data_IF_063215368191
#
_entry.id   IF_063215368191
#
_cell.length_a   1.000
_cell.length_b   1.000
_cell.length_c   1.000
_cell.angle_alpha   90.00
_cell.angle_beta   90.00
_cell.angle_gamma   90.00
#
_symmetry.space_group_name_H-M   'P 1'
#
loop_
_entity.id
_entity.type
_entity.pdbx_description
1 polymer ?
#
# COMPACT_ATOMS: atom_id res chain seq x y z
N UNK A 1 13.01 18.95 -2.63
CA UNK A 1 14.00 18.05 -3.84
C UNK A 1 14.47 16.95 -4.00
N UNK A 2 15.34 16.42 -3.19
CA UNK A 2 15.95 15.51 -2.84
C UNK A 2 15.57 14.28 -2.71
N UNK A 3 14.28 14.16 -1.98
CA UNK A 3 13.06 13.43 -1.52
C UNK A 3 12.58 12.93 -2.99
N UNK A 4 11.93 14.04 -3.68
CA UNK A 4 11.03 14.09 -4.74
C UNK A 4 12.19 12.93 -6.15
N UNK A 5 13.60 13.44 -6.11
CA UNK A 5 14.70 12.54 -6.74
C UNK A 5 14.63 11.12 -6.39
N UNK A 6 14.85 11.09 -5.55
CA UNK A 6 14.96 9.32 -4.66
C UNK A 6 13.76 9.10 -5.20
N UNK A 7 12.52 9.25 -5.18
CA UNK A 7 11.27 8.85 -5.53
C UNK A 7 11.07 8.30 -6.76
N UNK A 8 11.09 9.48 -7.59
CA UNK A 8 11.54 9.46 -9.35
C UNK A 8 12.06 8.03 -9.98
N UNK A 9 13.75 8.05 -8.82
CA UNK A 9 14.37 7.00 -9.34
C UNK A 9 13.94 5.67 -8.97
N UNK A 10 13.50 5.46 -7.67
CA UNK A 10 13.15 4.48 -7.49
C UNK A 10 11.73 3.97 -8.22
N UNK A 11 10.69 5.06 -9.08
CA UNK A 11 9.33 4.52 -9.89
C UNK A 11 9.91 4.02 -11.22
N UNK A 12 10.40 5.17 -11.43
CA UNK A 12 10.89 4.68 -12.96
C UNK A 12 11.80 3.99 -12.91
N UNK A 13 12.86 3.80 -12.41
CA UNK A 13 13.88 2.64 -12.04
C UNK A 13 13.54 1.29 -12.00
N UNK A 14 12.28 1.09 -10.85
CA UNK A 14 11.92 0.25 -10.58
C UNK A 14 10.97 -0.77 -11.74
N UNK A 15 10.05 0.10 -12.53
CA UNK A 15 9.47 -0.31 -13.83
C UNK A 15 9.72 -1.17 -14.68
N UNK A 16 11.43 -1.36 -14.89
CA UNK A 16 11.87 -2.13 -15.35
C UNK A 16 12.21 -3.74 -15.20
N UNK A 17 13.32 -3.63 -13.69
CA UNK A 17 13.16 -4.69 -13.33
C UNK A 17 12.26 -5.66 -13.08
N UNK A 18 10.55 -4.72 -12.67
CA UNK A 18 9.59 -5.23 -12.45
C UNK A 18 9.01 -5.59 -13.59
N UNK A 19 8.77 -5.47 -14.68
CA UNK A 19 8.47 -5.73 -15.98
C UNK A 19 8.75 -7.37 -16.14
N UNK A 20 10.23 -7.70 -16.30
CA UNK A 20 11.11 -8.67 -16.34
C UNK A 20 10.37 -9.46 -15.56
N UNK A 21 10.84 -9.44 -13.79
CA UNK A 21 10.08 -10.31 -13.33
C UNK A 21 8.31 -10.47 -13.57
N UNK A 22 8.12 -9.79 -13.72
CA UNK A 22 6.53 -9.93 -14.18
C UNK A 22 6.06 -11.02 -15.41
N UNK A 23 7.13 -10.59 -16.60
CA UNK A 23 7.25 -11.87 -17.53
C UNK A 23 8.10 -13.26 -17.13
N UNK A 24 8.74 -13.12 -16.16
CA UNK A 24 9.02 -14.14 -15.71
C UNK A 24 8.46 -14.69 -15.19
N UNK A 25 7.75 -14.74 -13.87
CA UNK A 25 6.64 -15.30 -13.14
C UNK A 25 5.52 -15.58 -13.47
N UNK A 26 4.96 -14.51 -13.89
CA UNK A 26 3.42 -14.32 -14.39
C UNK A 26 3.62 -14.85 -15.69
N UNK A 27 4.13 -13.97 -16.88
CA UNK A 27 3.59 -14.60 -18.18
C UNK A 27 4.31 -15.77 -18.58
N UNK A 28 5.28 -16.55 -18.23
CA UNK A 28 6.13 -17.43 -18.42
C UNK A 28 6.05 -18.56 -17.13
N UNK A 29 6.08 -18.05 -16.08
CA UNK A 29 6.11 -19.23 -15.18
C UNK A 29 4.89 -19.69 -14.47
N UNK A 30 3.72 -18.46 -14.88
CA UNK A 30 2.68 -19.49 -14.61
C UNK A 30 1.69 -20.30 -15.19
N UNK A 31 1.72 -20.01 -16.58
CA UNK A 31 1.06 -20.99 -17.72
C UNK A 31 2.30 -22.20 -17.66
N UNK A 32 3.60 -22.08 -17.30
CA UNK A 32 4.43 -23.56 -16.88
C UNK A 32 4.16 -24.39 -16.01
N UNK A 33 3.78 -23.82 -14.64
CA UNK A 33 3.12 -24.45 -13.84
C UNK A 33 2.26 -24.86 -13.62
N UNK A 34 1.22 -24.03 -14.61
CA UNK A 34 -0.19 -24.84 -15.25
C UNK A 34 -0.21 -26.00 -15.82
N UNK A 35 0.87 -25.87 -16.53
CA UNK A 35 1.13 -27.22 -17.88
C UNK A 35 1.22 -28.77 -16.99
N UNK A 36 2.31 -28.26 -15.68
CA UNK A 36 2.80 -29.45 -15.29
C UNK A 36 1.07 -29.88 -14.50
N UNK A 37 0.50 -29.11 -13.62
CA UNK A 37 -0.55 -29.28 -13.07
C UNK A 37 -1.47 -30.68 -13.58
N UNK A 38 -2.13 -29.67 -15.15
CA UNK A 38 -2.99 -30.46 -15.97
C UNK A 38 -2.14 -31.56 -16.90
N UNK A 39 -0.65 -31.96 -16.70
CA UNK A 39 -0.11 -33.16 -17.36
C UNK A 39 -0.39 -34.38 -16.35
N UNK A 40 -0.56 -34.08 -14.72
CA UNK A 40 -0.52 -34.70 -13.38
C UNK A 40 -1.83 -34.79 -13.59
N UNK A 41 -2.71 -34.74 -13.87
CA UNK A 41 -4.43 -34.33 -13.86
C UNK A 41 -4.37 -34.26 -12.77
N UNK A 42 -4.26 -33.05 -12.47
CA UNK A 42 -4.88 -32.50 -10.86
C UNK A 42 -5.94 -31.91 -11.21
N UNK A 43 -7.28 -32.27 -10.19
CA UNK A 43 -8.21 -31.39 -10.09
C UNK A 43 -8.13 -30.07 -10.63
N UNK A 44 -9.21 -29.12 -11.33
CA UNK A 44 -9.58 -28.31 -11.31
C UNK A 44 -9.86 -26.67 -10.02
N UNK A 45 -10.00 -27.56 -9.14
CA UNK A 45 -10.37 -26.66 -8.11
C UNK A 45 -8.55 -26.19 -7.23
N UNK A 46 -7.41 -27.46 -7.23
CA UNK A 46 -6.81 -27.83 -6.69
C UNK A 46 -5.24 -26.95 -7.86
N UNK A 47 -5.68 -26.91 -8.81
CA UNK A 47 -4.90 -25.59 -10.25
C UNK A 47 -5.37 -24.95 -10.04
N UNK A 48 -6.01 -24.69 -9.60
CA UNK A 48 -7.30 -23.19 -9.60
C UNK A 48 -7.01 -22.47 -8.14
N UNK A 49 -6.74 -22.68 -7.08
CA UNK A 49 -6.17 -22.49 -5.79
C UNK A 49 -4.62 -22.16 -5.88
N UNK A 50 -3.83 -23.14 -6.21
CA UNK A 50 -2.70 -23.73 -6.20
C UNK A 50 -2.21 -22.28 -7.16
N UNK A 51 -2.69 -22.57 -8.43
CA UNK A 51 -1.67 -21.69 -9.67
C UNK A 51 -2.11 -20.05 -9.68
N UNK A 52 -3.73 -20.68 -9.97
CA UNK A 52 -4.10 -19.26 -10.39
C UNK A 52 -4.42 -18.67 -8.96
N UNK A 53 -4.34 -18.87 -7.70
CA UNK A 53 -4.82 -17.96 -6.77
C UNK A 53 -3.51 -17.76 -5.89
N UNK A 54 -2.80 -18.98 -5.46
CA UNK A 54 -1.84 -18.60 -4.36
C UNK A 54 -0.24 -18.20 -4.84
N UNK A 55 -0.09 -19.02 -6.04
CA UNK A 55 0.94 -18.57 -6.69
C UNK A 55 1.15 -17.39 -7.55
N UNK A 56 -0.24 -17.26 -8.11
CA UNK A 56 -0.17 -15.96 -8.85
C UNK A 56 0.34 -14.36 -7.67
N UNK A 57 -0.50 -14.49 -6.73
CA UNK A 57 -0.69 -13.58 -5.82
C UNK A 57 0.65 -13.38 -5.20
N UNK A 58 1.23 -14.39 -5.44
CA UNK A 58 2.96 -14.81 -4.63
C UNK A 58 4.35 -14.05 -5.80
N UNK A 59 4.00 -14.57 -7.14
CA UNK A 59 4.22 -14.03 -8.05
C UNK A 59 4.15 -12.49 -8.27
N UNK A 60 2.78 -11.78 -8.51
CA UNK A 60 2.57 -10.53 -8.43
C UNK A 60 3.50 -9.25 -7.19
N UNK A 61 3.21 -10.07 -5.97
CA UNK A 61 3.74 -9.60 -4.53
C UNK A 61 5.38 -8.99 -4.86
N UNK A 62 5.49 -10.38 -5.79
CA UNK A 62 7.48 -10.39 -5.66
C UNK A 62 7.92 -9.39 -7.18
N UNK A 63 7.42 -9.19 -8.00
CA UNK A 63 7.57 -8.58 -9.54
C UNK A 63 7.39 -7.43 -8.64
N UNK A 64 6.11 -6.90 -8.07
CA UNK A 64 5.95 -5.42 -7.79
C UNK A 64 6.49 -4.94 -6.47
N UNK A 65 7.01 -5.41 -5.45
CA UNK A 65 7.46 -5.45 -4.42
C UNK A 65 8.70 -5.16 -4.39
N UNK A 66 9.23 -5.99 -4.76
CA UNK A 66 11.05 -6.31 -4.55
C UNK A 66 11.49 -5.36 -5.34
N UNK A 67 11.44 -5.36 -6.49
CA UNK A 67 12.41 -4.14 -7.67
C UNK A 67 12.74 -2.44 -7.09
N UNK A 68 11.15 -1.96 -6.40
CA UNK A 68 11.80 -0.66 -5.40
C UNK A 68 11.84 -0.60 -4.40
N UNK A 69 12.09 -1.38 -3.70
CA UNK A 69 12.63 -2.08 -2.29
C UNK A 69 14.20 -2.07 -2.80
N UNK A 70 14.46 -2.68 -3.52
CA UNK A 70 16.05 -2.66 -4.17
C UNK A 70 16.66 -1.58 -4.26
N UNK A 71 15.75 -0.63 -4.88
CA UNK A 71 15.90 0.45 -5.42
C UNK A 71 16.12 1.59 -4.22
N UNK A 72 14.97 1.53 -3.60
CA UNK A 72 14.88 2.91 -2.28
C UNK A 72 15.67 2.48 -0.65
N UNK A 73 15.78 1.16 -0.08
CA UNK A 73 16.18 1.29 0.44
C UNK A 73 17.83 1.19 0.29
N UNK A 74 18.87 1.00 -0.61
CA UNK A 74 20.12 1.52 -0.62
C UNK A 74 20.09 3.06 -0.91
N UNK A 75 19.70 3.64 -1.74
CA UNK A 75 19.58 5.11 -1.95
C UNK A 75 19.04 6.06 -0.23
N UNK A 76 17.95 5.20 0.06
CA UNK A 76 17.56 5.78 1.52
C UNK A 76 18.63 5.99 2.59
N UNK A 77 18.80 4.30 2.50
CA UNK A 77 20.46 4.20 3.99
C UNK A 77 21.88 4.87 3.65
N UNK A 78 22.31 5.02 2.21
CA UNK A 78 22.93 5.92 2.00
C UNK A 78 22.71 7.57 2.57
N UNK A 79 21.78 8.14 1.96
CA UNK A 79 21.59 9.15 2.86
C UNK A 79 21.37 9.42 4.06
N UNK A 80 20.95 8.35 4.94
CA UNK A 80 21.15 8.31 6.73
C UNK A 80 22.63 8.25 6.73
N UNK A 81 23.35 7.50 6.45
CA UNK A 81 24.78 7.17 6.64
C UNK A 81 25.63 9.25 6.41
N UNK A 82 25.40 9.16 5.18
CA UNK A 82 25.68 10.23 4.76
C UNK A 82 25.60 11.37 6.18
N UNK A 83 24.25 11.26 7.22
CA UNK A 83 23.71 12.14 8.37
C UNK A 83 22.52 13.06 7.55
N UNK A 84 22.45 13.49 6.05
CA UNK A 84 21.87 14.18 5.59
C UNK A 84 20.07 13.74 6.34
N UNK A 85 19.93 12.60 6.53
CA UNK A 85 18.32 12.38 7.09
C UNK A 85 18.06 12.73 8.54
N UNK A 86 19.71 12.44 9.71
CA UNK A 86 19.00 13.27 10.29
C UNK A 86 19.29 14.53 11.05
N UNK A 87 19.80 15.55 9.66
CA UNK A 87 19.09 17.00 9.96
C UNK A 87 18.04 17.76 9.44
N UNK A 88 17.76 16.48 8.71
CA UNK A 88 16.62 17.00 8.26
C UNK A 88 15.08 16.75 9.19
N UNK A 89 15.46 15.18 10.35
CA UNK A 89 14.42 15.23 11.29
C UNK A 89 15.01 16.39 12.46
N UNK A 90 16.04 17.18 13.00
CA UNK A 90 16.53 17.90 13.33
C UNK A 90 15.78 19.63 13.34
N UNK A 91 15.58 19.77 11.56
CA UNK A 91 14.74 20.84 10.89
C UNK A 91 13.27 20.72 11.24
N UNK A 92 12.93 19.31 10.88
CA UNK A 92 11.46 19.31 11.04
C UNK A 92 10.96 18.79 12.90
N UNK A 93 11.87 19.10 13.67
CA UNK A 93 11.49 18.67 15.23
C UNK A 93 10.37 19.94 15.63
N UNK A 94 10.85 20.94 15.31
CA UNK A 94 9.79 21.92 15.60
C UNK A 94 8.15 21.66 15.28
N UNK A 95 8.08 21.27 13.93
CA UNK A 95 6.52 20.56 13.71
C UNK A 95 6.36 19.42 14.29
N UNK A 96 7.05 18.65 14.72
CA UNK A 96 6.88 17.03 15.18
C UNK A 96 6.32 17.35 16.56
N UNK A 97 7.22 18.41 17.50
CA UNK A 97 7.07 18.70 18.82
C UNK A 97 5.90 19.22 19.23
N UNK A 98 5.51 20.37 18.22
CA UNK A 98 3.96 20.83 18.38
C UNK A 98 2.26 19.83 18.14
N UNK A 99 3.47 18.69 17.55
CA UNK A 99 2.47 17.42 17.50
C UNK A 99 2.37 16.34 18.67
N UNK A 100 3.08 16.94 19.45
CA UNK A 100 3.53 15.89 20.58
C UNK A 100 4.53 14.44 20.62
N UNK A 101 5.12 15.07 19.30
CA UNK A 101 6.08 13.70 18.70
C UNK A 101 7.46 13.90 18.38
N UNK A 102 8.37 13.03 18.33
CA UNK A 102 10.08 13.19 18.51
C UNK A 102 10.12 13.27 17.01
N UNK A 103 11.13 14.58 16.34
CA UNK A 103 11.99 14.71 15.72
C UNK A 103 12.31 13.61 14.52
N UNK A 104 13.02 12.71 15.27
CA UNK A 104 13.56 10.70 14.48
C UNK A 104 12.15 10.46 13.85
N UNK A 105 10.73 11.34 14.41
CA UNK A 105 9.35 10.24 13.93
C UNK A 105 9.59 10.60 12.11
N UNK A 106 10.24 11.67 11.74
CA UNK A 106 10.53 12.44 10.61
C UNK A 106 11.12 11.20 9.31
N UNK A 107 12.02 10.55 10.26
CA UNK A 107 13.30 9.58 9.83
C UNK A 107 12.29 8.37 9.10
N UNK A 108 11.34 7.86 10.21
CA UNK A 108 10.59 6.65 10.52
C UNK A 108 9.26 6.69 9.37
N UNK A 109 9.13 7.62 9.79
CA UNK A 109 7.78 7.92 8.45
C UNK A 109 8.24 7.77 7.18
N UNK A 110 9.40 9.15 6.72
CA UNK A 110 10.40 8.70 5.41
C UNK A 110 10.54 7.47 4.57
N UNK A 111 11.27 6.50 5.72
CA UNK A 111 10.80 5.06 5.13
C UNK A 111 9.84 4.01 5.31
N UNK A 112 8.83 4.85 6.14
CA UNK A 112 7.66 3.90 5.60
C UNK A 112 7.01 4.45 4.12
N UNK A 113 7.69 5.16 3.48
CA UNK A 113 7.00 5.81 2.27
C UNK A 113 7.91 4.16 1.17
N UNK A 114 9.13 3.78 1.34
CA UNK A 114 9.28 2.40 1.05
C UNK A 114 8.24 1.42 1.49
N UNK A 115 8.37 1.16 2.90
CA UNK A 115 7.65 0.01 3.42
C UNK A 115 6.90 0.54 4.59
N UNK A 116 5.66 0.14 4.93
CA UNK A 116 5.49 1.13 6.35
C UNK A 116 5.78 -0.41 7.23
N UNK A 117 6.07 -1.49 7.06
CA UNK A 117 6.92 -2.66 8.24
C UNK A 117 8.00 -2.00 8.62
N UNK A 118 9.33 -2.01 7.26
CA UNK A 118 10.49 -1.10 8.12
C UNK A 118 10.32 -0.11 8.26
N UNK A 119 9.38 0.75 7.86
CA UNK A 119 9.52 2.10 9.08
C UNK A 119 8.88 2.05 10.17
N UNK A 120 8.34 0.78 10.24
CA UNK A 120 7.48 0.67 12.06
C UNK A 120 9.06 -0.06 12.88
N UNK A 121 9.76 -0.74 11.97
CA UNK A 121 10.77 -1.66 13.09
C UNK A 121 12.24 0.16 12.81
N UNK A 122 12.51 0.92 11.59
CA UNK A 122 12.96 2.06 12.15
C UNK A 122 12.41 2.88 13.91
N UNK A 123 11.44 3.07 14.15
CA UNK A 123 10.81 3.42 15.30
C UNK A 123 11.79 3.12 16.66
N UNK A 124 12.32 1.84 16.50
CA UNK A 124 13.95 2.04 17.04
C UNK A 124 14.64 2.82 17.77
N UNK A 125 14.73 3.95 16.84
CA UNK A 125 15.46 4.90 17.27
C UNK A 125 15.18 6.07 17.80
N UNK A 126 13.71 5.72 18.58
CA UNK A 126 13.23 6.84 19.67
C UNK A 126 12.80 6.00 20.96
N UNK A 127 13.81 6.58 21.87
CA UNK A 127 14.18 6.51 22.79
C UNK A 127 13.09 6.31 23.79
N UNK A 128 12.23 7.42 23.53
CA UNK A 128 10.45 7.33 24.56
C UNK A 128 9.98 6.44 23.88
N UNK A 129 9.66 5.13 25.05
CA UNK A 129 8.69 4.12 24.84
C UNK A 129 7.11 5.04 24.36
N UNK A 130 6.91 6.06 24.88
CA UNK A 130 5.59 6.69 24.63
C UNK A 130 5.25 7.44 23.16
N UNK A 131 6.55 7.84 22.26
CA UNK A 131 6.85 8.87 21.77
C UNK A 131 7.05 7.68 19.70
N UNK A 132 8.03 6.95 20.60
CA UNK A 132 7.80 5.22 19.61
C UNK A 132 7.02 4.67 19.51
N UNK A 133 5.88 4.27 20.07
CA UNK A 133 4.12 4.47 20.28
C UNK A 133 3.66 4.89 19.09
N UNK A 134 3.59 6.32 19.16
CA UNK A 134 2.85 7.04 18.81
C UNK A 134 3.49 6.92 17.12
N UNK A 135 4.96 7.04 16.75
CA UNK A 135 5.40 6.93 15.85
C UNK A 135 5.17 5.33 15.04
N UNK A 136 4.57 4.59 15.89
CA UNK A 136 4.83 3.21 15.39
C UNK A 136 2.71 3.55 15.04
N UNK A 137 2.34 3.91 15.23
CA UNK A 137 0.76 3.85 15.05
C UNK A 137 0.20 4.82 13.68
N UNK A 138 1.16 5.98 13.69
CA UNK A 138 1.03 7.16 12.93
C UNK A 138 1.70 6.84 11.48
N UNK A 139 2.88 5.93 11.40
CA UNK A 139 3.61 5.22 9.98
C UNK A 139 2.51 4.65 9.00
N UNK A 140 1.57 3.79 9.36
CA UNK A 140 0.57 3.78 8.70
C UNK A 140 0.17 4.94 7.26
N UNK A 141 0.04 6.54 7.94
CA UNK A 141 -0.48 7.38 7.28
C UNK A 141 0.87 7.80 6.04
N UNK A 142 2.29 6.88 5.88
CA UNK A 142 2.73 7.42 4.83
C UNK A 142 2.61 6.29 3.81
N UNK A 143 2.50 6.90 2.22
CA UNK A 143 2.10 6.27 1.27
C UNK A 143 3.20 4.99 1.13
N UNK A 144 3.05 3.81 1.35
CA UNK A 144 4.13 2.94 1.67
C UNK A 144 4.06 2.72 -0.08
N UNK A 145 4.77 1.65 -0.94
CA UNK A 145 5.32 1.20 -1.79
C UNK A 145 3.79 0.39 -2.93
N UNK A 146 3.81 -0.01 -1.76
CA UNK A 146 2.24 -1.00 -2.36
C UNK A 146 0.79 -0.44 -2.59
N UNK A 147 1.01 1.21 -2.03
CA UNK A 147 0.05 2.23 -2.27
C UNK A 147 -0.23 3.15 -3.32
N UNK A 148 1.63 3.28 -4.37
CA UNK A 148 1.79 4.50 -4.78
C UNK A 148 1.27 3.87 -6.29
N UNK A 149 1.43 2.89 -6.96
CA UNK A 149 0.75 2.18 -8.18
C UNK A 149 -1.14 2.58 -8.01
N UNK A 150 -1.46 2.37 -7.29
CA UNK A 150 -3.04 2.99 -7.24
C UNK A 150 -2.93 4.02 -7.27
N UNK A 151 -2.65 5.13 -6.27
CA UNK A 151 -2.56 6.31 -6.51
C UNK A 151 -2.26 7.17 -8.04
N UNK A 152 -1.46 6.48 -8.46
CA UNK A 152 -0.72 7.20 -9.66
C UNK A 152 -2.01 6.85 -10.98
N UNK A 153 -2.14 5.15 -10.61
CA UNK A 153 -3.25 5.04 -11.90
C UNK A 153 -4.62 5.29 -11.82
N UNK A 154 -5.22 5.94 -10.62
CA UNK A 154 -6.13 6.30 -10.33
C UNK A 154 -6.07 7.81 -10.88
N UNK A 155 -5.30 8.61 -10.25
CA UNK A 155 -5.21 9.69 -10.33
C UNK A 155 -5.12 10.39 -11.88
N UNK A 156 -4.53 9.52 -12.69
CA UNK A 156 -4.36 9.28 -13.96
C UNK A 156 -5.73 9.48 -14.68
N UNK A 157 -6.38 8.43 -14.41
CA UNK A 157 -7.84 7.92 -15.19
C UNK A 157 -8.89 9.07 -14.64
N UNK A 158 -9.19 9.26 -13.68
CA UNK A 158 -10.20 10.12 -13.37
C UNK A 158 -10.01 11.74 -13.35
N UNK A 159 -8.69 12.27 -12.58
CA UNK A 159 -8.33 13.19 -12.18
C UNK A 159 -7.93 14.08 -13.59
N UNK A 160 -6.65 13.17 -14.04
CA UNK A 160 -5.95 13.48 -15.55
C UNK A 160 -7.14 13.61 -16.28
N UNK A 161 -7.78 13.22 -16.49
CA UNK A 161 -8.87 12.96 -17.92
C UNK A 161 -10.01 13.92 -17.11
N UNK A 162 -10.11 14.69 -16.06
CA UNK A 162 -10.77 15.83 -16.19
C UNK A 162 -10.24 17.21 -16.41
N UNK A 163 -8.92 16.78 -16.87
CA UNK A 163 -7.93 17.93 -17.57
C UNK A 163 -7.61 18.33 -18.91
N UNK A 164 -7.57 19.79 -19.13
CA UNK A 164 -7.04 19.92 -20.10
C UNK A 164 -5.87 18.49 -20.78
N UNK A 165 -5.79 17.70 -21.85
CA UNK A 165 -4.63 17.13 -22.72
C UNK A 165 -3.02 17.40 -22.16
N UNK A 166 -2.84 18.49 -22.15
CA UNK A 166 -1.77 19.31 -21.85
C UNK A 166 -1.24 19.72 -20.65
N UNK A 167 -2.03 19.31 -19.50
CA UNK A 167 -1.99 19.37 -18.34
C UNK A 167 -2.59 18.38 -17.64
N UNK A 168 -3.08 17.39 -18.33
CA UNK A 168 -3.33 16.08 -17.49
C UNK A 168 -2.17 15.55 -16.62
N UNK A 169 -1.23 15.19 -17.20
CA UNK A 169 0.31 14.93 -16.14
C UNK A 169 0.58 15.41 -15.15
N UNK A 170 0.32 16.92 -15.25
CA UNK A 170 0.91 17.29 -14.58
C UNK A 170 -0.26 18.00 -12.89
N UNK A 171 -2.12 17.85 -13.49
CA UNK A 171 -2.88 17.84 -12.89
C UNK A 171 -2.58 16.02 -12.29
N UNK A 172 -2.46 14.67 -12.26
CA UNK A 172 -2.54 13.41 -11.90
C UNK A 172 -1.39 13.45 -10.52
N UNK A 173 -0.23 13.96 -10.82
CA UNK A 173 1.17 14.13 -10.50
C UNK A 173 0.51 15.15 -9.63
N UNK A 174 0.08 15.96 -9.36
CA UNK A 174 -0.85 17.13 -8.42
C UNK A 174 -1.33 16.41 -7.01
N UNK A 175 -2.31 16.16 -7.68
CA UNK A 175 -3.21 14.66 -7.10
C UNK A 175 -2.56 14.07 -6.12
N UNK A 176 -1.60 13.14 -6.74
CA UNK A 176 -0.78 11.96 -5.83
C UNK A 176 0.45 12.82 -4.92
N UNK A 177 0.45 13.49 -5.31
CA UNK A 177 1.60 14.46 -4.00
C UNK A 177 0.55 15.10 -3.15
N UNK A 178 -0.46 15.92 -3.69
CA UNK A 178 -1.93 16.25 -2.53
C UNK A 178 -2.10 15.12 -1.25
N UNK A 179 -2.49 13.84 -1.97
CA UNK A 179 -2.11 12.91 -0.72
C UNK A 179 -1.44 12.40 -0.48
N UNK A 180 -0.39 12.74 -0.89
CA UNK A 180 0.70 12.25 0.12
C UNK A 180 1.19 13.39 1.39
N UNK A 181 1.02 14.56 0.91
CA UNK A 181 1.20 15.93 2.07
C UNK A 181 -0.11 15.49 2.84
N UNK A 182 -1.16 15.05 2.46
CA UNK A 182 -2.73 15.08 3.03
C UNK A 182 -2.05 13.75 4.50
N UNK A 183 -1.39 12.72 3.93
CA UNK A 183 -0.81 11.53 4.87
C UNK A 183 -0.09 12.36 6.03
N UNK A 184 1.27 12.41 4.97
CA UNK A 184 2.15 13.70 6.40
C UNK A 184 0.92 14.37 7.30
N UNK A 185 0.36 15.12 7.07
CA UNK A 185 -0.53 15.75 7.76
C UNK A 185 -1.57 15.08 8.77
N UNK A 186 -2.12 14.47 8.02
CA UNK A 186 -3.10 13.22 9.35
C UNK A 186 -1.91 12.52 10.01
N UNK A 187 -1.35 12.46 9.70
CA UNK A 187 -0.16 11.47 10.46
C UNK A 187 0.18 12.74 12.10
N UNK A 188 0.10 13.74 11.42
CA UNK A 188 0.73 15.02 12.61
C UNK A 188 -0.46 14.97 13.46
N UNK A 189 -1.66 14.89 12.40
CA UNK A 189 -3.20 15.28 13.48
C UNK A 189 -3.50 14.18 14.89
N UNK A 190 -3.38 13.02 14.01
CA UNK A 190 -2.80 11.62 15.28
C UNK A 190 -2.57 11.97 15.83
N UNK A 191 -0.92 12.09 16.10
CA UNK A 191 0.18 12.11 16.57
C UNK A 191 -0.15 13.27 17.83
N UNK A 192 -0.61 14.46 17.51
CA UNK A 192 -1.02 15.29 18.15
C UNK A 192 -2.58 15.04 19.63
N UNK A 193 -3.88 14.28 18.37
CA UNK A 193 -4.59 13.57 19.49
C UNK A 193 -4.51 12.50 19.94
N UNK A 194 -3.18 11.34 19.39
CA UNK A 194 -3.24 10.37 20.77
C UNK A 194 -2.39 11.18 21.64
N UNK A 195 -1.36 12.00 22.08
CA UNK A 195 -0.81 12.88 22.47
C UNK A 195 -1.45 13.38 23.89
N UNK A 196 -2.95 13.92 23.68
CA UNK A 196 -3.78 14.75 24.37
C UNK A 196 -5.07 13.59 24.95
N UNK A 197 -5.15 11.99 24.24
CA UNK A 197 -6.24 11.88 24.76
C UNK A 197 -5.84 10.56 25.76
N UNK A 198 -4.88 9.54 24.86
CA UNK A 198 -4.00 8.33 25.79
C UNK A 198 -3.11 7.87 25.92
N UNK A 199 -2.56 9.23 24.86
CA UNK A 199 -0.70 8.83 25.18
C UNK A 199 -0.94 10.28 26.04
N UNK A 200 -0.67 10.71 27.45
CA UNK A 200 -0.32 12.06 27.93
C UNK A 200 1.09 11.69 28.63
N UNK A 201 2.03 12.86 28.73
CA UNK A 201 3.38 12.60 29.64
C UNK A 201 4.04 13.82 28.67
N UNK A 202 5.13 14.06 29.43
CA UNK A 202 5.69 15.11 29.16
C UNK A 202 6.39 14.94 27.69
N UNK A 203 7.11 15.56 27.07
CA UNK A 203 7.47 15.57 25.42
C UNK A 203 9.08 15.60 25.87
N UNK A 204 10.14 14.68 25.46
CA UNK A 204 11.43 13.87 25.69
C UNK A 204 11.90 14.94 25.32
N UNK A 205 13.05 15.67 25.81
CA UNK A 205 14.09 16.33 25.70
C UNK A 205 15.42 16.04 24.75
N UNK A 206 15.18 16.26 23.32
CA UNK A 206 15.92 16.75 22.05
C UNK A 206 17.39 16.89 22.05
N UNK A 207 17.97 15.68 23.19
CA UNK A 207 19.46 16.31 23.00
C UNK A 207 19.77 15.31 21.65
N UNK A 208 19.95 16.42 20.44
CA UNK A 208 20.74 15.48 19.34
C UNK A 208 22.17 16.27 19.41
N UNK A 209 23.37 15.73 19.35
CA UNK A 209 24.42 16.24 18.89
C UNK A 209 24.16 15.68 17.35
N UNK A 210 24.35 17.27 16.43
CA UNK A 210 24.71 16.65 15.75
C UNK A 210 25.39 15.76 14.37
N UNK A 211 25.11 14.96 13.79
CA UNK A 211 26.10 13.76 13.61
C UNK A 211 27.17 14.62 12.25
N UNK A 212 28.44 14.17 12.37
CA UNK A 212 29.31 15.06 11.59
C UNK A 212 28.83 14.27 10.21
N UNK A 213 29.29 14.99 9.39
CA UNK A 213 29.21 14.09 8.15
C UNK A 213 30.64 13.08 7.60
N UNK A 214 30.04 11.81 7.62
CA UNK A 214 31.27 10.38 7.03
C UNK A 214 30.63 10.19 5.55
N UNK A 215 31.62 9.34 5.10
CA UNK A 215 31.58 9.09 3.91
C UNK A 215 31.15 7.49 3.97
N UNK A 216 29.98 7.31 3.17
CA UNK A 216 29.19 6.03 3.27
C UNK A 216 30.44 4.89 2.90
N UNK A 217 29.97 4.13 3.66
CA UNK A 217 30.67 2.57 3.43
C UNK A 217 29.60 1.75 2.33
N UNK A 218 29.98 2.41 1.11
CA UNK A 218 29.21 1.79 0.14
C UNK A 218 29.04 0.45 -0.60
N UNK A 219 29.58 -0.51 -0.29
CA UNK A 219 29.96 -1.67 -0.46
C UNK A 219 28.73 -2.46 0.76
N UNK A 220 29.73 -1.99 1.90
CA UNK A 220 28.45 -2.43 3.75
C UNK A 220 27.12 -2.10 3.24
N UNK A 221 26.89 -0.67 3.06
CA UNK A 221 25.87 -0.66 3.37
C UNK A 221 24.72 -0.95 1.95
N UNK A 222 25.45 -0.91 0.72
CA UNK A 222 25.00 -2.09 -0.33
C UNK A 222 24.02 -3.22 0.05
N UNK A 223 25.01 -4.27 0.81
CA UNK A 223 25.01 -5.10 1.35
C UNK A 223 23.97 -5.36 2.47
N UNK A 224 24.20 -4.58 3.47
CA UNK A 224 23.22 -5.08 4.07
C UNK A 224 21.58 -3.86 4.16
N UNK A 225 21.70 -3.64 3.41
CA UNK A 225 20.07 -3.02 2.97
C UNK A 225 19.81 -3.68 1.95
N UNK A 226 20.46 -4.55 1.12
CA UNK A 226 19.79 -5.26 0.10
C UNK A 226 19.27 -7.14 1.26
N UNK A 227 20.15 -7.45 1.86
CA UNK A 227 20.19 -8.74 1.85
C UNK A 227 19.42 -8.53 3.66
N UNK A 228 19.62 -7.58 4.30
CA UNK A 228 19.07 -7.61 5.75
C UNK A 228 17.70 -7.11 5.84
N UNK A 229 17.64 -6.52 5.22
CA UNK A 229 16.45 -5.49 5.39
C UNK A 229 15.54 -5.81 4.00
N UNK A 230 15.29 -5.91 2.57
CA UNK A 230 14.72 -6.66 1.67
C UNK A 230 14.44 -8.02 1.74
N UNK A 231 15.16 -8.84 1.62
CA UNK A 231 15.06 -9.93 1.66
C UNK A 231 14.01 -10.28 3.14
N UNK A 232 14.06 -9.97 4.26
CA UNK A 232 13.23 -10.52 5.39
C UNK A 232 12.08 -9.36 5.01
N UNK A 233 12.21 -8.46 4.90
CA UNK A 233 10.39 -7.79 5.13
C UNK A 233 9.50 -8.49 3.22
N UNK A 234 10.59 -8.76 2.19
CA UNK A 234 10.16 -9.84 1.10
C UNK A 234 9.52 -11.20 1.33
N UNK A 235 10.12 -11.99 2.36
CA UNK A 235 9.99 -12.96 3.24
C UNK A 235 8.57 -13.06 3.67
N UNK A 236 8.44 -12.26 4.57
CA UNK A 236 6.91 -12.03 5.35
C UNK A 236 5.96 -12.03 4.03
N UNK A 237 6.10 -10.67 3.73
CA UNK A 237 5.15 -10.54 2.35
C UNK A 237 4.79 -11.49 1.38
N UNK A 238 5.62 -12.53 1.16
CA UNK A 238 5.38 -13.69 0.44
C UNK A 238 4.62 -14.51 1.19
N UNK A 239 4.91 -14.71 2.58
CA UNK A 239 4.32 -16.46 3.59
C UNK A 239 2.78 -15.36 3.67
N UNK A 240 2.55 -14.05 3.54
CA UNK A 240 1.35 -13.47 3.89
C UNK A 240 0.09 -13.35 2.00
N UNK A 241 0.55 -13.43 1.48
CA UNK A 241 0.44 -13.04 -0.28
C UNK A 241 -0.10 -14.54 -0.91
N UNK A 242 0.84 -16.08 0.01
CA UNK A 242 0.22 -16.59 -0.82
C UNK A 242 -1.25 -17.41 -0.15
N UNK A 243 -1.42 -17.39 1.09
CA UNK A 243 -2.49 -17.42 1.47
C UNK A 243 -3.86 -16.39 1.24
N UNK A 244 -3.57 -15.40 0.76
CA UNK A 244 -4.13 -14.55 0.06
C UNK A 244 -4.90 -15.09 -1.19
N UNK A 245 -3.98 -14.89 -1.88
CA UNK A 245 -4.40 -15.08 -3.17
C UNK A 245 -5.06 -16.80 -3.42
N UNK A 246 -5.06 -17.83 -2.22
CA UNK A 246 -5.76 -18.55 -2.14
C UNK A 246 -7.24 -18.52 -1.84
N UNK A 247 -7.09 -17.49 -1.05
CA UNK A 247 -8.26 -16.86 -0.73
C UNK A 247 -9.40 -16.14 -1.18
N UNK A 248 -8.21 -15.50 -2.28
CA UNK A 248 -9.13 -14.44 -3.36
C UNK A 248 -9.76 -15.04 -4.32
N UNK A 249 -9.18 -16.49 -4.32
CA UNK A 249 -9.31 -17.49 -5.76
C UNK A 249 -10.39 -18.25 -5.18
N UNK A 250 -10.58 -18.79 -4.13
CA UNK A 250 -12.11 -19.22 -3.57
C UNK A 250 -12.74 -18.35 -3.68
N UNK A 251 -12.79 -17.60 -2.84
CA UNK A 251 -14.10 -16.27 -2.55
C UNK A 251 -14.41 -15.98 -4.11
N UNK A 252 -14.13 -15.99 -5.09
CA UNK A 252 -14.34 -15.74 -6.51
C UNK A 252 -14.96 -17.00 -7.12
N UNK A 253 -14.80 -18.62 -6.79
CA UNK A 253 -14.88 -19.80 -7.63
C UNK A 253 -16.08 -20.38 -6.44
N UNK A 254 -16.47 -20.40 -5.56
CA UNK A 254 -17.07 -20.90 -4.64
C UNK A 254 -18.60 -20.33 -5.36
N UNK A 255 -19.32 -21.14 -5.54
CA UNK A 255 -20.50 -20.40 -5.75
C UNK A 255 -21.80 -20.92 -4.80
N UNK A 256 -22.48 -20.06 -4.17
CA UNK A 256 -24.25 -20.80 -3.12
C UNK A 256 -25.10 -20.03 -4.68
N UNK A 257 -25.68 -20.97 -4.95
CA UNK A 257 -26.73 -20.73 -5.78
C UNK A 257 -26.15 -20.42 -7.23
N UNK A 258 -26.49 -19.20 -7.95
CA UNK A 258 -26.05 -18.73 -9.37
C UNK A 258 -24.90 -17.53 -8.64
N UNK A 259 -25.00 -17.37 -7.91
CA UNK A 259 -24.02 -16.23 -7.21
C UNK A 259 -22.61 -17.13 -6.77
N UNK A 260 -20.98 -16.31 -7.16
CA UNK A 260 -20.03 -16.19 -6.47
C UNK A 260 -20.19 -15.75 -5.37
N UNK A 261 -19.66 -16.87 -3.89
CA UNK A 261 -19.24 -15.72 -2.37
C UNK A 261 -18.58 -14.15 -2.97
N UNK A 262 -18.00 -13.61 -3.73
CA UNK A 262 -17.76 -12.57 -4.16
C UNK A 262 -19.22 -11.83 -4.55
N UNK A 263 -19.95 -12.46 -5.31
CA UNK A 263 -20.99 -11.31 -5.56
C UNK A 263 -22.06 -11.14 -4.83
N UNK A 264 -21.94 -12.26 -3.90
CA UNK A 264 -22.90 -12.44 -2.56
C UNK A 264 -22.97 -11.58 -1.89
N UNK A 265 -21.31 -11.18 -1.46
CA UNK A 265 -20.69 -10.30 -0.50
C UNK A 265 -20.72 -8.71 -0.84
N UNK A 266 -20.29 -8.72 -2.21
CA UNK A 266 -20.20 -7.46 -2.98
C UNK A 266 -21.94 -6.86 -3.12
N UNK A 267 -22.95 -7.62 -3.22
CA UNK A 267 -24.04 -7.44 -3.69
C UNK A 267 -25.06 -6.69 -1.94
N UNK A 268 -24.33 -7.38 -1.31
CA UNK A 268 -24.60 -6.93 0.96
C UNK A 268 -24.10 -5.52 0.64
N UNK A 269 -22.99 -5.75 0.36
CA UNK A 269 -22.47 -4.65 1.11
C UNK A 269 -22.52 -3.03 -0.06
N UNK A 270 -23.13 -3.24 -1.40
CA UNK A 270 -23.05 -2.26 -2.29
C UNK A 270 -24.00 -0.74 -1.90
N UNK A 271 -25.29 -1.42 -1.41
CA UNK A 271 -26.17 -0.34 -0.71
C UNK A 271 -25.38 0.53 0.33
N UNK A 272 -24.50 0.06 1.23
CA UNK A 272 -23.82 1.11 2.09
C UNK A 272 -22.45 1.59 1.62
N UNK A 273 -21.96 0.64 0.92
CA UNK A 273 -20.52 1.30 0.06
C UNK A 273 -20.77 2.77 -0.60
N UNK A 274 -21.92 2.81 -1.30
CA UNK A 274 -22.68 4.48 -1.85
C UNK A 274 -22.30 5.40 -1.14
N UNK A 275 -22.68 5.12 0.25
CA UNK A 275 -23.22 5.99 1.04
C UNK A 275 -21.38 6.94 1.64
N UNK A 276 -20.29 5.58 1.00
CA UNK A 276 -19.00 6.77 1.24
C UNK A 276 -18.72 7.16 -0.16
N UNK A 277 -19.34 6.76 -0.95
CA UNK A 277 -19.35 7.27 -2.63
C UNK A 277 -17.83 6.01 -2.88
N UNK A 278 -18.03 4.71 -2.43
CA UNK A 278 -17.24 3.60 -2.96
C UNK A 278 -18.28 2.20 -3.47
N UNK A 279 -18.27 1.49 -3.75
CA UNK A 279 -18.63 -0.14 -4.35
C UNK A 279 -18.11 -1.07 -3.74
N UNK A 280 -19.27 -1.79 -3.47
CA UNK A 280 -19.06 -3.38 -2.97
C UNK A 280 -17.80 -3.82 -3.30
N UNK A 281 -17.19 -3.66 -4.32
CA UNK A 281 -16.09 -4.27 -5.31
C UNK A 281 -14.87 -3.59 -4.45
N UNK A 282 -14.81 -2.56 -3.86
CA UNK A 282 -13.79 -2.03 -3.87
C UNK A 282 -13.63 -2.41 -1.97
N UNK A 283 -14.80 -2.43 -1.44
CA UNK A 283 -15.00 -2.91 -0.28
C UNK A 283 -14.20 -4.26 0.11
N UNK A 284 -14.89 -5.53 -0.97
CA UNK A 284 -14.28 -6.58 -0.68
C UNK A 284 -13.15 -6.63 -1.59
N UNK A 285 -12.50 -6.51 -2.01
CA UNK A 285 -10.89 -6.16 -2.56
C UNK A 285 -10.25 -5.63 -1.19
N UNK A 286 -10.52 -4.61 -0.31
CA UNK A 286 -9.76 -3.87 1.19
C UNK A 286 -9.75 -5.09 1.92
N UNK A 287 -10.44 -6.13 1.94
CA UNK A 287 -10.86 -6.96 2.91
C UNK A 287 -10.17 -8.16 2.42
N UNK A 288 -10.00 -9.00 1.45
CA UNK A 288 -9.21 -9.84 0.86
C UNK A 288 -8.01 -9.53 0.41
N UNK A 289 -7.46 -8.33 -0.08
CA UNK A 289 -6.11 -7.90 0.28
C UNK A 289 -5.41 -7.33 0.75
N UNK A 290 -6.08 -7.28 2.16
CA UNK A 290 -5.05 -7.00 3.26
C UNK A 290 -3.93 -7.71 3.84
N UNK A 291 -3.40 -8.80 3.14
CA UNK A 291 -2.44 -9.36 3.36
C UNK A 291 -0.93 -8.07 2.22
N UNK A 292 -1.75 -7.60 1.17
CA UNK A 292 -0.55 -7.42 0.25
C UNK A 292 -1.78 -6.04 -0.67
N UNK A 293 -1.35 -4.65 -0.12
CA UNK A 293 -2.11 -3.69 -1.25
C UNK A 293 -1.85 -3.51 -2.56
N UNK A 294 -0.70 -3.86 -2.97
CA UNK A 294 -0.23 -3.63 -4.64
C UNK A 294 -1.25 -4.69 -5.10
N UNK A 295 -1.91 -5.87 -4.80
CA UNK A 295 -2.85 -6.44 -5.26
C UNK A 295 -3.92 -6.32 -5.38
N UNK A 296 -4.30 -5.03 -4.60
CA UNK A 296 -5.59 -4.34 -4.17
C UNK A 296 -6.59 -4.08 -5.68
N UNK A 297 -5.71 -3.11 -6.72
CA UNK A 297 -6.24 -2.95 -8.16
C UNK A 297 -6.49 -4.21 -9.07
N UNK A 298 -5.41 -5.29 -9.28
CA UNK A 298 -5.75 -6.48 -10.08
C UNK A 298 -7.28 -6.60 -9.27
N UNK A 299 -7.31 -7.13 -8.20
CA UNK A 299 -8.54 -7.88 -7.04
C UNK A 299 -9.63 -6.84 -7.85
N UNK A 300 -9.77 -5.53 -7.47
CA UNK A 300 -11.02 -4.41 -7.85
C UNK A 300 -11.07 -5.24 -9.60
N UNK A 301 -10.30 -5.17 -10.49
CA UNK A 301 -10.22 -5.27 -11.72
C UNK A 301 -11.50 -6.61 -12.17
N UNK A 302 -10.55 -8.04 -11.42
CA UNK A 302 -11.02 -9.06 -11.60
C UNK A 302 -12.14 -8.90 -10.86
N UNK A 303 -12.58 -8.79 -9.50
CA UNK A 303 -14.06 -8.70 -9.42
C UNK A 303 -14.83 -7.78 -10.28
N UNK A 304 -14.44 -6.54 -11.02
CA UNK A 304 -15.21 -5.81 -11.37
C UNK A 304 -16.02 -6.24 -12.91
N UNK A 305 -14.89 -7.29 -13.47
CA UNK A 305 -15.19 -8.18 -14.60
C UNK A 305 -16.02 -9.17 -14.65
N UNK A 306 -15.83 -9.61 -13.26
CA UNK A 306 -16.73 -11.42 -12.87
C UNK A 306 -18.32 -10.43 -12.69
N UNK A 307 -18.20 -9.68 -12.06
CA UNK A 307 -19.51 -8.60 -11.31
C UNK A 307 -20.55 -7.97 -12.58
N UNK A 308 -19.97 -7.51 -13.50
CA UNK A 308 -20.25 -6.71 -14.50
C UNK A 308 -20.59 -7.83 -15.95
N UNK A 309 -19.53 -9.10 -16.03
CA UNK A 309 -19.84 -10.16 -16.73
C UNK A 309 -19.44 -9.32 -18.28
N UNK A 310 -18.30 -8.83 -18.23
CA UNK A 310 -17.95 -7.96 -19.36
C UNK A 310 -16.83 -8.98 -20.49
N UNK A 311 -17.69 -9.48 -21.75
CA UNK A 311 -16.78 -10.49 -22.38
C UNK A 311 -15.79 -10.33 -22.92
N UNK A 312 -14.83 -11.16 -22.86
CA UNK A 312 -13.22 -10.55 -23.52
C UNK A 312 -12.10 -10.03 -22.86
N UNK A 313 -12.67 -9.53 -21.50
CA UNK A 313 -11.75 -8.75 -20.68
C UNK A 313 -11.24 -9.96 -19.16
N UNK A 314 -10.12 -9.85 -19.16
CA UNK A 314 -9.78 -10.30 -17.81
C UNK A 314 -8.48 -12.02 -17.89
N UNK A 315 -8.34 -12.61 -16.96
CA UNK A 315 -7.57 -13.30 -17.44
C UNK A 315 -8.42 -15.01 -16.92
N UNK A 316 -9.72 -14.99 -16.92
CA UNK A 316 -10.71 -15.91 -15.87
C UNK A 316 -10.91 -15.50 -14.53
N UNK A 317 -11.95 -16.35 -14.30
CA UNK A 317 -12.66 -16.06 -12.77
C UNK A 317 -11.98 -16.42 -11.92
N UNK A 318 -12.02 -15.39 -11.24
CA UNK A 318 -10.85 -15.54 -9.98
C UNK A 318 -9.49 -15.51 -10.13
N UNK A 319 -8.95 -14.65 -11.68
CA UNK A 319 -7.58 -14.77 -11.95
C UNK A 319 -7.70 -13.54 -11.95
N UNK A 320 -6.52 -12.77 -11.02
CA UNK A 320 -5.96 -11.61 -11.43
C UNK A 320 -5.45 -11.12 -12.42
N UNK A 321 -5.57 -9.56 -12.55
CA UNK A 321 -4.79 -9.34 -14.08
C UNK A 321 -5.09 -7.82 -14.02
N UNK A 322 -3.46 -7.31 -14.84
CA UNK A 322 -3.83 -5.98 -15.08
C UNK A 322 -3.57 -5.31 -16.04
N UNK A 323 -3.96 -4.30 -16.65
CA UNK A 323 -4.09 -3.94 -17.95
C UNK A 323 -3.68 -2.61 -18.46
N UNK A 324 -3.41 -2.12 -19.51
CA UNK A 324 -3.30 -0.59 -19.81
C UNK A 324 -3.69 0.77 -19.19
N UNK A 325 -3.37 1.27 -18.77
CA UNK A 325 -4.52 3.05 -18.29
C UNK A 325 -5.83 2.84 -19.09
N UNK A 326 -5.42 2.75 -20.18
CA UNK A 326 -7.03 3.11 -20.83
C UNK A 326 -8.18 2.27 -21.02
N UNK A 327 -7.35 1.02 -20.81
CA UNK A 327 -8.16 -0.31 -21.13
C UNK A 327 -8.68 -0.58 -19.80
N UNK A 328 -7.87 -0.51 -18.46
CA UNK A 328 -8.33 -0.05 -17.35
C UNK A 328 -9.90 0.70 -17.01
N UNK A 329 -9.66 2.12 -17.55
CA UNK A 329 -10.41 2.94 -17.00
C UNK A 329 -11.79 2.75 -18.07
N UNK A 330 -11.81 1.90 -19.15
CA UNK A 330 -13.20 1.10 -19.68
C UNK A 330 -13.36 0.50 -18.95
N UNK A 331 -13.04 -0.39 -18.06
CA UNK A 331 -13.49 -1.62 -17.16
C UNK A 331 -14.04 -0.60 -16.25
N UNK A 332 -13.47 0.18 -15.52
CA UNK A 332 -13.71 0.57 -14.01
C UNK A 332 -14.25 1.28 -14.42
N UNK A 333 -14.89 2.33 -15.67
CA UNK A 333 -16.37 3.34 -15.90
C UNK A 333 -17.15 1.82 -16.17
N UNK A 334 -17.56 0.98 -16.64
CA UNK A 334 -18.60 -0.18 -16.60
C UNK A 334 -18.80 -0.37 -15.46
N UNK A 335 -18.36 -0.79 -14.83
CA UNK A 335 -18.49 -0.95 -13.31
C UNK A 335 -19.15 -0.12 -12.44
N UNK A 336 -19.21 1.55 -13.33
CA UNK A 336 -20.26 2.66 -12.55
C UNK A 336 -18.90 3.32 -12.23
N UNK A 337 -17.59 3.40 -12.30
CA UNK A 337 -16.82 3.98 -11.48
C UNK A 337 -17.37 5.72 -11.56
N UNK A 338 -16.83 6.71 -11.19
CA UNK A 338 -17.14 8.13 -10.75
C UNK A 338 -16.02 8.31 -10.46
N UNK A 339 -15.56 9.74 -10.83
CA UNK A 339 -14.45 10.78 -10.50
C UNK A 339 -14.80 11.04 -8.65
N UNK A 340 -15.74 10.81 -8.20
CA UNK A 340 -16.28 10.69 -6.97
C UNK A 340 -15.55 9.72 -6.80
N UNK A 341 -16.10 8.35 -6.82
CA UNK A 341 -15.57 6.84 -6.67
C UNK A 341 -13.81 7.04 -6.30
N UNK A 342 -13.14 7.58 -7.48
CA UNK A 342 -11.91 7.97 -7.83
C UNK A 342 -10.87 8.63 -6.91
N UNK A 343 -11.66 9.42 -6.31
CA UNK A 343 -11.04 10.47 -5.59
C UNK A 343 -11.07 10.01 -4.37
N UNK A 344 -12.38 9.06 -3.92
CA UNK A 344 -12.45 8.46 -2.48
C UNK A 344 -11.56 7.01 -2.48
N UNK A 345 -11.31 6.80 -3.59
CA UNK A 345 -10.48 5.93 -3.11
C UNK A 345 -8.92 5.61 -2.85
N UNK A 346 -8.51 6.91 -3.91
CA UNK A 346 -7.47 7.32 -3.16
C UNK A 346 -6.97 7.89 -2.15
N UNK A 347 -8.72 8.61 -1.24
CA UNK A 347 -8.47 8.66 0.20
C UNK A 347 -8.72 7.70 0.94
N UNK A 348 -9.16 6.62 0.76
CA UNK A 348 -9.24 5.37 1.24
C UNK A 348 -8.11 4.72 1.36
N UNK A 349 -7.41 4.67 0.22
CA UNK A 349 -6.10 3.49 0.38
C UNK A 349 -5.41 4.37 0.88
N UNK A 350 -5.31 6.25 0.87
CA UNK A 350 -4.08 5.85 2.05
C UNK A 350 -4.50 6.08 3.26
N UNK A 351 -5.71 6.25 3.53
CA UNK A 351 -6.29 6.30 5.33
C UNK A 351 -6.89 4.52 5.19
N UNK A 352 -6.71 3.56 4.67
CA UNK A 352 -6.67 2.17 5.06
C UNK A 352 -5.94 1.49 6.01
N UNK A 353 -6.48 0.41 6.27
CA UNK A 353 -5.29 -0.47 7.12
C UNK A 353 -3.67 -0.46 6.82
N UNK A 354 -2.79 -1.07 8.20
CA UNK A 354 -1.80 -1.65 7.28
C UNK A 354 -1.98 -2.91 6.64
N UNK A 355 -0.69 -3.45 5.41
CA UNK A 355 -0.80 -4.54 5.29
C UNK A 355 -0.43 -5.48 6.10
N UNK A 356 -0.38 -7.08 6.44
CA UNK A 356 -0.34 -7.90 7.30
C UNK A 356 1.05 -8.00 7.73
N UNK A 357 2.00 -7.88 6.54
CA UNK A 357 3.69 -7.38 7.08
C UNK A 357 3.75 -6.52 8.22
N UNK A 358 2.86 -5.46 7.74
CA UNK A 358 2.73 -4.39 8.99
C UNK A 358 2.21 -4.52 10.26
N UNK A 359 1.40 -5.11 10.29
CA UNK A 359 0.46 -5.48 11.46
C UNK A 359 0.93 -6.28 12.21
N UNK A 360 1.97 -7.33 11.54
CA UNK A 360 2.72 -8.35 12.31
C UNK A 360 4.11 -7.83 12.95
N UNK A 361 4.25 -6.59 12.30
CA UNK A 361 5.60 -5.92 12.46
C UNK A 361 4.90 -5.06 13.68
N UNK A 362 3.94 -4.68 13.52
CA UNK A 362 3.47 -3.57 14.90
C UNK A 362 3.39 -4.53 16.20
N UNK A 363 2.61 -5.48 16.01
CA UNK A 363 2.38 -6.54 16.70
C UNK A 363 3.97 -7.17 17.63
N UNK A 364 4.89 -7.05 16.83
CA UNK A 364 6.34 -7.65 17.82
C UNK A 364 7.24 -6.60 18.26
N UNK A 365 6.79 -5.04 17.70
CA UNK A 365 7.18 -4.01 18.58
C UNK A 365 6.68 -3.54 19.01
N UNK A 366 5.36 -4.09 19.61
CA UNK A 366 4.40 -3.38 20.86
C UNK A 366 4.28 -4.10 21.75
N UNK A 367 4.29 -5.81 21.49
CA UNK A 367 4.36 -7.08 22.32
C UNK A 367 2.69 -6.78 22.91
N UNK A 368 1.93 -5.89 22.02
CA UNK A 368 0.12 -5.46 22.69
C UNK A 368 -1.11 -5.82 21.35
N UNK A 369 -1.69 -6.26 21.54
CA UNK A 369 -2.66 -6.66 20.46
C UNK A 369 -3.84 -5.88 20.41
N UNK A 370 -3.92 -5.17 21.78
CA UNK A 370 -4.38 -4.20 21.88
C UNK A 370 -3.71 -2.72 21.09
N UNK A 371 -2.75 -2.05 20.59
CA UNK A 371 -1.92 -1.22 20.36
C UNK A 371 -2.30 -2.00 18.52
N UNK A 372 -1.70 -3.42 18.13
CA UNK A 372 -2.23 -3.46 17.36
C UNK A 372 -3.43 -3.17 16.64
N UNK A 373 -4.48 -3.51 17.15
CA UNK A 373 -6.13 -3.28 16.59
C UNK A 373 -6.50 -1.59 16.84
N UNK A 374 -5.70 -0.65 17.24
CA UNK A 374 -5.76 0.30 17.11
C UNK A 374 -5.01 1.28 16.22
N UNK A 375 -3.88 0.30 15.64
CA UNK A 375 -3.14 0.36 14.58
C UNK A 375 -4.23 0.12 13.24
N UNK A 376 -4.24 -0.66 12.91
CA UNK A 376 -5.40 -1.47 12.07
C UNK A 376 -6.44 -1.13 11.88
N UNK A 377 -7.48 -0.45 13.23
CA UNK A 377 -8.94 0.24 12.85
C UNK A 377 -9.17 1.67 12.68
N UNK A 378 -7.83 2.44 13.41
CA UNK A 378 -7.88 3.79 13.88
C UNK A 378 -7.47 4.16 11.79
N UNK A 379 -7.19 3.68 11.08
CA UNK A 379 -6.88 4.56 9.96
C UNK A 379 -8.43 4.00 8.97
N UNK A 380 -8.71 2.69 9.10
CA UNK A 380 -10.28 2.50 8.66
C UNK A 380 -11.09 3.31 9.04
N UNK A 381 -11.60 3.59 10.46
CA UNK A 381 -12.67 4.45 10.68
C UNK A 381 -12.32 6.01 10.16
N UNK A 382 -10.87 6.35 10.07
CA UNK A 382 -10.50 7.67 9.47
C UNK A 382 -11.16 7.68 8.16
N UNK A 383 -10.66 6.86 7.48
CA UNK A 383 -10.89 6.55 5.58
C UNK A 383 -12.60 6.50 5.60
N UNK A 384 -13.27 6.09 6.27
CA UNK A 384 -14.65 6.21 6.21
C UNK A 384 -15.31 7.10 6.78
N UNK A 385 -14.73 7.77 7.59
CA UNK A 385 -15.30 9.40 8.11
C UNK A 385 -15.28 10.48 6.55
N UNK A 386 -13.69 10.20 6.47
CA UNK A 386 -12.96 11.21 5.33
C UNK A 386 -14.33 11.25 4.61
N UNK A 387 -13.84 9.39 3.43
CA UNK A 387 -14.80 9.76 2.36
C UNK A 387 -16.27 9.79 2.58
N UNK A 388 -17.25 8.87 2.95
CA UNK A 388 -18.45 9.51 3.90
C UNK A 388 -18.59 11.94 3.36
N UNK A 389 -17.48 11.96 4.71
CA UNK A 389 -17.38 13.81 4.03
C UNK A 389 -17.33 14.06 2.82
N UNK A 390 -16.56 13.94 2.29
CA UNK A 390 -16.50 14.01 0.87
C UNK A 390 -17.55 13.57 -0.23
N UNK A 391 -17.83 12.86 0.25
CA UNK A 391 -19.05 12.46 -0.52
C UNK A 391 -20.37 13.31 -0.42
N UNK A 392 -20.48 13.57 0.74
CA UNK A 392 -21.38 14.67 1.17
C UNK A 392 -21.54 15.70 0.57
N UNK A 393 -20.28 16.00 0.95
CA UNK A 393 -19.70 17.68 0.21
C UNK A 393 -20.18 17.95 -1.47
N UNK A 394 -19.47 16.81 -2.01
CA UNK A 394 -19.36 16.63 -3.49
C UNK A 394 -21.16 16.39 -3.96
N UNK A 395 -22.33 16.19 -3.30
CA UNK A 395 -23.51 16.51 -3.65
C UNK A 395 -24.44 17.51 -3.07
N UNK A 396 -23.81 18.00 -2.59
CA UNK A 396 -24.64 19.74 -2.17
C UNK A 396 -24.01 20.72 -2.89
#
# INVERSE_FOLDING_TARGET
>A
FLLALVFWITIVGANYPSGWLATLLVDWGHPWIRSIFDALGAPWWLTGVLVDGAYLAGAWVVSVMLPPMMVFFPIFTLLEDFGYLPRVAFNLDSIFRKAGAHGKQALTMSMGFGCNAAGVVATRIIDSPRERLIAIITNNFSLCNGRWPTQILIASIFIGAAAPPYLAGLVSAGAVVFIALLGIFLSLLVSWGLTKTVLKGEVSTFSLELPPYRPPRLLQTLYTSLIDRTAFVLWRAIVFAFPAGAVIWLVANIHVGELSLAEWFINAVDPVAVIFGLNGVIFLAYVIAIPANEIVIPTILMLTVMTTKIAGAGAGAGVMFELEDAQTAVILQQGGWTLLTGINLMLFSLLHNPCSTTIYTIYKETGSLKWTLVSTFLPIIMGLAVTFLVTVIFNL
#
